data_IF_212531427957
#
_entry.id   IF_212531427957
#
_cell.length_a   1.000
_cell.length_b   1.000
_cell.length_c   1.000
_cell.angle_alpha   90.00
_cell.angle_beta   90.00
_cell.angle_gamma   90.00
#
_symmetry.space_group_name_H-M   'P 1'
#
loop_
_entity.id
_entity.type
_entity.pdbx_description
1 polymer ?
#
# COMPACT_ATOMS: atom_id res chain seq x y z
N UNK A 1 -14.46 -21.40 22.51
CA UNK A 1 -13.53 -21.09 22.21
C UNK A 1 -13.04 -19.45 21.21
N UNK A 2 -13.75 -18.57 21.91
CA UNK A 2 -13.53 -17.23 21.43
C UNK A 2 -12.29 -16.55 21.17
N UNK A 3 -11.89 -16.56 19.59
CA UNK A 3 -10.81 -15.80 18.47
C UNK A 3 -10.83 -14.66 18.56
N UNK A 4 -9.95 -13.61 19.58
CA UNK A 4 -9.80 -12.19 19.68
C UNK A 4 -9.60 -12.02 18.57
N UNK A 5 -10.26 -11.45 17.44
CA UNK A 5 -9.30 -10.63 16.09
C UNK A 5 -9.09 -9.37 16.86
N UNK A 6 -7.37 -9.46 16.78
CA UNK A 6 -7.08 -8.11 17.64
C UNK A 6 -7.13 -7.12 16.58
N UNK A 7 -8.16 -6.64 16.02
CA UNK A 7 -7.86 -5.64 15.01
C UNK A 7 -6.29 -4.40 15.42
N UNK A 8 -5.45 -4.27 14.90
CA UNK A 8 -4.48 -3.66 15.13
C UNK A 8 -4.97 -2.01 14.16
N UNK A 9 -5.40 -1.29 15.13
CA UNK A 9 -5.37 0.29 15.19
C UNK A 9 -3.62 1.17 14.41
N UNK A 10 -4.07 1.27 12.89
CA UNK A 10 -3.43 2.43 12.22
C UNK A 10 -2.94 3.20 12.78
N UNK A 11 -2.26 4.25 12.85
CA UNK A 11 -2.18 5.62 13.76
C UNK A 11 -1.78 6.50 11.96
N UNK A 12 -1.82 7.38 12.32
CA UNK A 12 -1.62 8.51 11.18
C UNK A 12 -0.10 8.85 10.82
N UNK A 13 1.11 8.49 11.94
CA UNK A 13 2.46 8.57 11.25
C UNK A 13 2.78 7.34 10.74
N UNK A 14 1.90 6.29 10.73
CA UNK A 14 2.16 5.33 10.25
C UNK A 14 1.84 5.42 8.75
N UNK A 15 0.54 5.99 8.42
CA UNK A 15 0.29 6.44 6.81
C UNK A 15 0.94 6.89 6.87
N UNK A 16 1.59 7.95 7.08
CA UNK A 16 2.26 9.11 6.17
C UNK A 16 3.51 8.10 6.22
N UNK A 17 4.25 7.49 7.00
CA UNK A 17 5.46 6.95 6.71
C UNK A 17 5.04 5.62 5.62
N UNK A 18 4.46 4.80 5.31
CA UNK A 18 3.90 3.96 4.40
C UNK A 18 3.57 4.92 2.77
N UNK A 19 2.47 6.04 2.98
CA UNK A 19 2.51 6.45 1.46
C UNK A 19 4.00 7.21 1.16
N UNK A 20 5.08 7.47 2.07
CA UNK A 20 6.40 8.18 1.46
C UNK A 20 7.23 7.14 0.89
N UNK A 21 7.02 6.01 1.74
CA UNK A 21 7.32 4.75 0.80
C UNK A 21 7.24 3.94 -0.72
N UNK A 22 5.96 4.20 -0.60
CA UNK A 22 4.98 3.97 -1.73
C UNK A 22 5.63 5.27 -2.64
N UNK A 23 5.85 6.55 -2.47
CA UNK A 23 6.05 7.27 -3.33
C UNK A 23 7.68 7.15 -3.50
N UNK A 24 8.45 7.02 -2.65
CA UNK A 24 9.93 6.50 -3.18
C UNK A 24 9.45 5.17 -4.12
N UNK A 25 9.02 4.41 -4.13
CA UNK A 25 8.82 2.96 -4.32
C UNK A 25 8.24 3.54 -6.07
N UNK A 26 7.38 4.28 -6.57
CA UNK A 26 6.56 4.92 -7.50
C UNK A 26 7.76 5.83 -7.98
N UNK A 27 8.16 6.70 -7.59
CA UNK A 27 9.93 7.10 -8.34
C UNK A 27 10.81 6.41 -8.88
N UNK A 28 11.50 5.24 -7.88
CA UNK A 28 12.20 4.21 -8.37
C UNK A 28 11.57 3.16 -9.84
N UNK A 29 10.50 3.09 -9.79
CA UNK A 29 9.72 2.36 -10.71
C UNK A 29 10.25 3.17 -12.16
N UNK A 30 9.12 4.52 -11.55
CA UNK A 30 9.43 5.10 -13.10
C UNK A 30 10.58 5.86 -13.59
N UNK A 31 12.13 5.56 -13.10
CA UNK A 31 13.36 5.97 -13.29
C UNK A 31 13.68 4.82 -14.57
N UNK A 32 12.76 3.87 -14.75
CA UNK A 32 13.22 2.72 -15.68
C UNK A 32 12.42 2.07 -16.37
N UNK A 33 12.61 2.23 -17.73
CA UNK A 33 11.24 1.91 -18.43
C UNK A 33 10.68 0.70 -18.46
N UNK A 34 11.26 -0.45 -18.19
CA UNK A 34 11.24 -2.10 -18.19
C UNK A 34 10.09 -1.95 -16.98
N UNK A 35 10.52 -1.08 -15.84
CA UNK A 35 9.65 -1.47 -14.55
C UNK A 35 8.50 -0.73 -14.50
N UNK A 36 8.34 0.48 -15.29
CA UNK A 36 7.26 1.21 -15.43
C UNK A 36 6.14 0.40 -16.43
N UNK A 37 6.94 -0.16 -17.53
CA UNK A 37 6.17 -0.72 -18.25
C UNK A 37 5.49 -2.02 -17.56
N UNK A 38 5.84 -3.09 -17.14
CA UNK A 38 5.28 -4.04 -16.27
C UNK A 38 4.63 -3.13 -15.17
N UNK A 39 4.89 -2.23 -14.27
CA UNK A 39 3.76 -1.54 -13.25
C UNK A 39 1.98 -1.12 -14.50
N UNK A 40 2.63 -0.67 -15.57
CA UNK A 40 1.36 -0.35 -16.17
C UNK A 40 0.95 -1.80 -16.96
N UNK A 41 1.65 -2.59 -17.57
CA UNK A 41 0.78 -4.04 -17.61
C UNK A 41 -0.18 -4.48 -16.67
N UNK A 42 0.40 -4.59 -15.46
CA UNK A 42 -0.37 -5.27 -14.47
C UNK A 42 -1.32 -4.80 -13.95
N UNK A 43 -1.03 -3.60 -13.44
CA UNK A 43 -2.83 -2.36 -12.89
C UNK A 43 -2.88 -1.77 -14.29
N UNK A 44 -3.28 -1.81 -15.29
CA UNK A 44 -4.08 -1.60 -16.36
C UNK A 44 -4.00 0.20 -16.82
N UNK A 45 -3.28 1.10 -15.74
CA UNK A 45 -3.51 2.08 -15.83
C UNK A 45 -2.77 2.92 -16.96
N UNK A 46 -3.08 3.73 -17.59
CA UNK A 46 -2.51 4.83 -18.41
C UNK A 46 -1.52 5.53 -17.84
N UNK A 47 -0.48 5.68 -18.96
CA UNK A 47 0.71 6.40 -18.33
C UNK A 47 0.36 8.26 -18.18
N UNK A 48 -0.61 8.67 -18.51
CA UNK A 48 -0.76 9.98 -18.81
C UNK A 48 -1.68 10.06 -17.21
N UNK A 49 -2.14 8.85 -16.46
CA UNK A 49 -3.34 8.89 -15.27
C UNK A 49 -2.33 8.86 -14.16
N UNK A 50 -1.22 8.21 -14.47
CA UNK A 50 -0.08 8.52 -12.92
C UNK A 50 0.24 8.96 -12.01
N UNK A 51 0.29 10.50 -12.81
CA UNK A 51 0.92 11.71 -12.00
C UNK A 51 -0.82 12.05 -11.17
N UNK A 52 -1.72 11.94 -11.53
CA UNK A 52 -3.26 11.84 -11.10
C UNK A 52 -3.39 11.27 -10.01
N UNK A 53 -3.02 9.76 -10.11
CA UNK A 53 -3.39 8.73 -8.99
C UNK A 53 -2.09 8.59 -8.46
N UNK A 54 -1.03 9.30 -8.58
CA UNK A 54 0.31 9.26 -7.12
C UNK A 54 -0.62 9.95 -5.96
N UNK A 55 -1.60 10.66 -6.14
CA UNK A 55 -2.47 11.18 -4.77
C UNK A 55 -3.47 10.56 -4.28
N UNK A 56 -3.40 9.31 -4.67
CA UNK A 56 -4.33 8.54 -4.41
C UNK A 56 -3.84 7.10 -3.65
N UNK A 57 -4.43 6.73 -2.08
CA UNK A 57 -3.91 5.47 -1.05
C UNK A 57 -3.89 4.11 -1.95
N UNK A 58 -4.93 4.30 -2.74
CA UNK A 58 -4.94 2.52 -3.53
C UNK A 58 -4.34 2.51 -4.33
N UNK A 59 -3.86 3.75 -5.31
CA UNK A 59 -2.75 3.54 -6.44
C UNK A 59 -1.34 3.71 -5.57
N UNK A 60 -0.96 3.89 -4.47
CA UNK A 60 0.29 3.59 -3.77
C UNK A 60 0.11 2.44 -2.67
N UNK A 61 -1.18 1.82 -2.88
CA UNK A 61 -0.97 0.49 -2.54
C UNK A 61 -0.60 -0.68 -3.56
N UNK A 62 -0.95 -0.06 -5.04
CA UNK A 62 -1.00 -0.44 -6.20
C UNK A 62 0.80 -1.01 -6.33
N UNK A 63 1.59 0.35 -6.11
CA UNK A 63 3.17 0.64 -6.31
C UNK A 63 3.67 -0.31 -5.47
N UNK A 64 2.99 -0.55 -4.03
CA UNK A 64 3.97 -1.27 -3.28
C UNK A 64 3.57 -2.85 -3.36
N UNK A 65 2.38 -3.39 -3.95
CA UNK A 65 1.80 -4.45 -4.40
C UNK A 65 2.72 -5.28 -5.85
N UNK A 66 3.26 -4.19 -6.66
CA UNK A 66 4.08 -4.83 -7.50
C UNK A 66 5.70 -4.79 -7.50
N UNK A 67 5.88 -3.83 -6.31
CA UNK A 67 7.13 -3.81 -5.87
C UNK A 67 7.68 -5.48 -5.61
N UNK A 68 5.86 -6.19 -4.48
CA UNK A 68 6.73 -6.92 -3.94
C UNK A 68 6.30 -8.43 -4.82
N UNK A 69 6.06 -7.98 -6.00
CA UNK A 69 4.85 -9.08 -6.78
C UNK A 69 6.58 -10.29 -7.68
N UNK A 70 7.63 -9.32 -7.15
CA UNK A 70 9.35 -10.25 -7.90
C UNK A 70 10.35 -9.69 -6.84
N UNK A 71 10.87 -11.17 -5.87
CA UNK A 71 11.64 -10.65 -5.01
C UNK A 71 12.98 -10.12 -6.00
N UNK A 72 13.43 -10.81 -7.07
CA UNK A 72 14.50 -10.72 -7.31
C UNK A 72 15.18 -9.49 -7.98
N UNK A 73 13.98 -9.11 -8.80
CA UNK A 73 13.91 -8.48 -9.98
C UNK A 73 13.47 -6.95 -9.59
N UNK A 74 12.48 -6.74 -8.23
CA UNK A 74 11.96 -5.56 -7.75
C UNK A 74 11.87 -5.49 -6.07
N UNK A 75 11.69 -6.59 -5.29
CA UNK A 75 11.53 -5.71 -4.02
C UNK A 75 13.04 -5.60 -3.54
N UNK A 76 13.91 -6.80 -3.77
CA UNK A 76 15.50 -6.83 -3.41
C UNK A 76 16.15 -5.68 -3.99
N UNK A 77 16.03 -5.32 -5.36
CA UNK A 77 16.50 -4.23 -5.69
C UNK A 77 16.16 -3.12 -4.83
N UNK A 78 14.97 -2.91 -4.66
CA UNK A 78 14.62 -1.44 -4.36
C UNK A 78 14.32 -1.48 -2.90
N UNK A 79 14.28 -2.66 -1.78
CA UNK A 79 15.03 -2.14 -0.57
C UNK A 79 16.54 -2.06 -0.42
N UNK A 80 17.46 -2.45 -1.43
CA UNK A 80 18.96 -2.40 -1.72
C UNK A 80 19.22 -0.74 -1.80
N UNK A 81 18.06 -0.20 -2.53
CA UNK A 81 18.32 1.35 -3.01
C UNK A 81 17.67 2.10 -1.74
N UNK A 82 16.29 2.03 -1.78
CA UNK A 82 15.76 2.73 -0.03
C UNK A 82 16.10 2.62 1.15
N UNK A 83 16.93 1.26 0.93
CA UNK A 83 17.62 0.95 2.76
C UNK A 83 16.59 0.21 3.52
N UNK A 84 15.25 0.62 2.72
CA UNK A 84 13.65 -0.24 3.60
C UNK A 84 14.52 -1.68 3.66
N UNK A 85 13.75 -2.40 4.95
CA UNK A 85 13.93 -4.02 4.43
C UNK A 85 12.47 -4.50 3.78
N UNK A 86 12.64 -5.84 3.33
CA UNK A 86 11.47 -6.41 2.67
C UNK A 86 10.11 -6.56 3.66
N UNK A 87 10.41 -6.29 5.24
CA UNK A 87 9.37 -6.41 6.46
C UNK A 87 9.09 -4.77 6.32
N UNK A 88 9.63 -4.11 6.10
CA UNK A 88 9.04 -2.50 6.26
C UNK A 88 7.91 -2.66 5.07
N UNK A 89 8.42 -2.84 3.75
CA UNK A 89 7.53 -3.08 2.64
C UNK A 89 6.18 -3.84 2.93
N UNK A 90 6.45 -4.55 3.42
CA UNK A 90 5.36 -5.29 3.56
C UNK A 90 3.93 -4.61 4.62
N UNK A 91 4.69 -4.27 6.07
CA UNK A 91 4.20 -3.42 6.61
C UNK A 91 3.75 -2.17 6.34
N UNK A 92 4.38 -1.41 5.37
CA UNK A 92 3.81 -0.35 4.79
C UNK A 92 2.34 -0.96 3.89
N UNK A 93 2.68 -1.77 2.92
CA UNK A 93 1.24 -2.60 2.30
C UNK A 93 0.22 -3.03 3.10
N UNK A 94 0.58 -3.65 4.46
CA UNK A 94 -0.81 -3.41 4.87
C UNK A 94 -1.23 -2.63 6.21
N UNK A 95 -0.44 -0.94 6.24
CA UNK A 95 -0.42 0.15 6.38
C UNK A 95 -1.27 0.82 5.60
N UNK A 96 -1.11 0.30 4.30
CA UNK A 96 -2.03 0.94 3.30
C UNK A 96 -2.80 0.49 2.88
N UNK A 97 -3.25 -0.90 3.25
CA UNK A 97 -4.60 -1.88 2.97
C UNK A 97 -5.89 -1.26 3.97
N UNK A 98 -5.16 -1.35 5.05
CA UNK A 98 -6.11 -1.43 6.07
C UNK A 98 -7.06 -0.35 6.17
N UNK A 99 -8.62 -0.70 6.21
CA UNK A 99 -9.35 0.63 6.05
C UNK A 99 -9.80 1.56 7.05
N UNK A 100 -8.79 1.19 8.59
CA UNK A 100 -9.06 1.70 9.50
C UNK A 100 -8.19 3.19 9.82
N UNK A 101 -8.50 4.26 8.77
CA UNK A 101 -7.69 5.07 8.92
C UNK A 101 -7.97 6.46 10.03
N UNK A 102 -6.88 5.98 11.31
CA UNK A 102 -7.46 7.63 11.73
C UNK A 102 -7.63 8.91 11.24
N UNK A 103 -8.92 9.48 10.38
CA UNK A 103 -8.68 10.73 9.99
C UNK A 103 -8.56 11.91 11.53
N UNK A 104 -7.19 13.14 11.11
CA UNK A 104 -7.23 13.51 12.02
C UNK A 104 -8.06 14.34 13.02
N UNK A 105 -8.55 13.90 13.82
CA UNK A 105 -9.83 14.40 14.92
C UNK A 105 -10.59 12.80 15.87
N UNK A 106 -9.72 12.94 16.62
CA UNK A 106 -10.66 11.55 17.74
C UNK A 106 -10.52 10.44 17.69
N UNK A 107 -10.74 9.46 18.73
CA UNK A 107 -10.33 8.41 18.62
C UNK A 107 -12.51 7.53 18.42
N UNK A 108 -12.99 8.53 18.12
CA UNK A 108 -14.64 8.36 18.19
C UNK A 108 -15.02 8.17 16.74
N UNK A 109 -14.93 8.40 15.58
CA UNK A 109 -15.21 7.96 14.39
C UNK A 109 -14.40 7.02 13.74
N UNK A 110 -14.18 6.04 14.33
CA UNK A 110 -14.82 4.64 13.88
C UNK A 110 -15.66 4.26 12.78
N UNK A 111 -15.68 4.27 12.03
CA UNK A 111 -16.83 3.58 10.79
C UNK A 111 -16.54 2.62 10.77
N UNK A 112 -16.83 1.40 11.52
CA UNK A 112 -16.58 -0.16 10.81
C UNK A 112 -17.48 0.05 9.37
N UNK A 113 -16.61 -0.56 8.80
CA UNK A 113 -17.98 -0.77 7.08
C UNK A 113 -18.03 -2.24 7.89
N UNK A 114 -19.19 -2.69 8.45
CA UNK A 114 -19.86 -3.50 8.34
C UNK A 114 -19.85 -4.61 7.16
N UNK A 115 -19.52 -5.33 7.15
CA UNK A 115 -19.28 -6.19 5.86
C UNK A 115 -20.37 -6.56 6.47
N UNK A 116 -21.36 -6.94 5.44
CA UNK A 116 -22.70 -7.44 5.30
C UNK A 116 -22.71 -9.01 5.75
N UNK A 117 -23.07 -9.42 6.60
CA UNK A 117 -23.00 -11.00 7.66
C UNK A 117 -24.01 -11.83 6.16
N UNK A 118 -22.52 -12.54 5.33
CA UNK A 118 -23.21 -13.44 4.57
C UNK A 118 -24.14 -14.27 5.30
N UNK A 119 -25.47 -14.31 5.44
CA UNK A 119 -26.46 -15.52 5.68
C UNK A 119 -26.64 -16.03 5.12
N UNK A 120 -25.67 -17.28 6.03
CA UNK A 120 -26.13 -18.68 5.63
C UNK A 120 -27.40 -19.21 5.93
N UNK A 121 -28.51 -18.92 5.19
CA UNK A 121 -29.73 -20.18 4.86
C UNK A 121 -29.35 -21.25 5.01
#
# INVERSE_FOLDING_TARGET
MTERVVVRVVSAGQVDAAERLAITALGWISADIDRIGGFIDRTGIRADRIRQAAGSRDFLLGVLEHVMSDEEWLLMPFCAVSKASPREVCEARDVLASPYRIKHGSAENLVPKILPRRGFS
#
